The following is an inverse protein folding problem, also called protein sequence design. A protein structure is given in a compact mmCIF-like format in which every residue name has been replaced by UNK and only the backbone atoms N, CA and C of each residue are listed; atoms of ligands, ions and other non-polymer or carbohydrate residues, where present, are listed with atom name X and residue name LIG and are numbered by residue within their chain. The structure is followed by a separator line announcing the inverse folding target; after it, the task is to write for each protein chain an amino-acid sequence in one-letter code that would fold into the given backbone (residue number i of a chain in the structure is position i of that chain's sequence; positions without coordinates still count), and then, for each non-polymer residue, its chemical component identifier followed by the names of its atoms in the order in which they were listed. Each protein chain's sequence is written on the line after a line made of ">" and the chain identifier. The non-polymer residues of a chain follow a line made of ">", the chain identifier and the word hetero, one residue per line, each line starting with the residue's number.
data_IF_970257051445
#
_entry.id   IF_970257051445
#
_cell.length_a   1.000
_cell.length_b   1.000
_cell.length_c   1.000
_cell.angle_alpha   90.00
_cell.angle_beta   90.00
_cell.angle_gamma   90.00
#
_symmetry.space_group_name_H-M   'P 1'
#
loop_
_entity.id
_entity.type
_entity.pdbx_description
1 polymer ?
#
# COMPACT_ATOMS: atom_id res chain seq x y z
N UNK A 1 -11.96 4.18 20.29
CA UNK A 1 -11.17 4.56 19.73
C UNK A 1 -11.13 5.35 18.90
N UNK A 2 -10.97 6.34 18.47
CA UNK A 2 -11.54 7.61 16.98
C UNK A 2 -10.59 7.09 15.87
N UNK A 3 -11.28 6.50 15.41
CA UNK A 3 -10.61 6.76 13.58
C UNK A 3 -9.68 7.53 13.21
N UNK A 4 -8.44 6.84 13.19
CA UNK A 4 -7.55 8.19 12.35
C UNK A 4 -7.41 8.13 10.83
N UNK A 5 -7.32 8.93 9.84
CA UNK A 5 -6.85 9.26 8.58
C UNK A 5 -5.44 9.80 8.63
N UNK A 6 -4.70 9.22 8.35
CA UNK A 6 -3.22 9.55 8.07
C UNK A 6 -2.69 9.81 6.34
N UNK A 7 -2.27 11.00 6.04
CA UNK A 7 -1.84 11.11 4.38
C UNK A 7 -0.86 12.01 4.44
N UNK A 8 0.15 10.71 4.22
CA UNK A 8 1.49 11.13 3.71
C UNK A 8 1.80 11.75 1.97
N UNK A 9 2.27 12.74 1.55
CA UNK A 9 2.58 12.82 0.09
C UNK A 9 4.50 13.14 0.64
N UNK A 10 4.81 11.90 -0.04
CA UNK A 10 6.62 12.33 -0.33
C UNK A 10 7.15 13.09 -1.60
N UNK A 11 8.19 13.44 -1.47
CA UNK A 11 8.88 14.15 -2.61
C UNK A 11 9.59 12.76 -3.02
N UNK A 12 9.01 12.33 -3.97
CA UNK A 12 9.87 10.92 -4.17
C UNK A 12 10.70 11.94 -5.59
N UNK A 13 12.16 11.56 -5.41
CA UNK A 13 13.07 11.51 -6.79
C UNK A 13 12.91 10.79 -8.34
N UNK A 14 12.10 11.26 -9.41
CA UNK A 14 12.08 10.09 -10.65
C UNK A 14 13.22 9.97 -10.81
N UNK A 15 14.23 9.81 -10.42
CA UNK A 15 15.76 9.73 -11.33
C UNK A 15 16.40 8.62 -10.51
N UNK A 16 15.34 8.50 -9.38
CA UNK A 16 16.62 6.92 -8.55
C UNK A 16 16.05 5.57 -8.45
N UNK A 17 14.87 5.69 -9.73
CA UNK A 17 14.80 4.50 -10.66
C UNK A 17 14.36 4.71 -11.18
N UNK A 18 13.14 5.51 -11.72
CA UNK A 18 12.49 5.48 -13.04
C UNK A 18 11.20 5.00 -12.82
N UNK A 19 10.58 4.82 -11.95
CA UNK A 19 9.75 3.89 -11.52
C UNK A 19 8.71 4.90 -10.82
N UNK A 20 9.07 5.82 -9.81
CA UNK A 20 8.61 6.60 -9.19
C UNK A 20 6.93 7.21 -9.50
N UNK A 21 5.97 6.65 -9.13
CA UNK A 21 4.80 7.64 -9.86
C UNK A 21 4.73 6.73 -11.40
N UNK A 22 5.00 5.77 -11.61
CA UNK A 22 4.85 5.58 -13.12
C UNK A 22 3.94 4.24 -12.85
N UNK A 23 2.62 4.22 -13.57
CA UNK A 23 1.33 3.51 -13.41
C UNK A 23 1.25 2.03 -14.07
N UNK A 24 2.50 2.10 -15.36
CA UNK A 24 2.49 1.27 -16.20
C UNK A 24 3.08 -0.19 -15.60
N UNK A 25 2.11 -0.82 -14.40
CA UNK A 25 3.10 -2.28 -13.53
C UNK A 25 2.88 -3.01 -14.53
N UNK A 26 2.16 -3.66 -15.27
CA UNK A 26 1.72 -4.57 -16.07
C UNK A 26 2.54 -4.93 -17.10
N UNK A 27 3.19 -3.55 -17.43
CA UNK A 27 4.48 -3.58 -18.49
C UNK A 27 5.43 -3.87 -17.88
N UNK A 28 6.03 -2.99 -16.64
CA UNK A 28 7.41 -3.13 -15.59
C UNK A 28 7.57 -4.26 -15.19
N UNK A 29 6.40 -5.23 -14.51
CA UNK A 29 6.69 -6.26 -13.94
C UNK A 29 7.01 -7.43 -14.35
N UNK A 30 6.76 -7.20 -16.00
CA UNK A 30 7.25 -8.20 -16.96
C UNK A 30 9.25 -8.47 -16.61
N UNK A 31 9.79 -7.47 -16.78
CA UNK A 31 11.00 -7.47 -17.21
C UNK A 31 11.64 -6.44 -16.15
N UNK A 32 11.04 -6.28 -14.66
CA UNK A 32 12.07 -5.48 -13.44
C UNK A 32 10.77 -5.74 -12.70
N UNK A 33 11.82 -6.26 -11.34
CA UNK A 33 11.59 -6.47 -9.93
C UNK A 33 10.77 -4.86 -9.62
N UNK A 34 9.42 -5.31 -8.78
CA UNK A 34 8.59 -3.97 -8.84
C UNK A 34 9.23 -4.41 -7.31
N UNK A 35 10.01 -5.01 -6.68
CA UNK A 35 10.21 -4.45 -4.84
C UNK A 35 11.63 -4.14 -4.92
N UNK A 36 11.46 -3.16 -4.10
CA UNK A 36 12.78 -2.12 -3.98
C UNK A 36 13.13 -1.82 -2.70
N UNK A 37 14.29 -2.10 -2.11
CA UNK A 37 14.99 -1.77 -0.72
C UNK A 37 14.46 -0.48 -0.36
N UNK A 38 13.66 -0.98 0.72
CA UNK A 38 12.79 0.07 1.24
C UNK A 38 13.77 1.16 2.17
N UNK A 39 12.95 1.93 1.87
CA UNK A 39 13.89 3.19 2.41
C UNK A 39 13.76 3.06 3.86
N UNK A 40 14.48 3.68 4.95
CA UNK A 40 14.50 3.06 6.14
C UNK A 40 13.64 4.35 7.13
N UNK A 41 13.96 5.68 6.67
CA UNK A 41 13.27 6.75 7.21
C UNK A 41 11.61 6.49 7.07
N UNK A 42 11.24 6.03 5.82
CA UNK A 42 10.34 5.55 5.40
C UNK A 42 9.27 4.70 6.07
N UNK A 43 9.81 3.51 6.33
CA UNK A 43 9.89 2.49 7.21
C UNK A 43 9.73 2.55 8.51
N UNK A 44 10.58 3.32 9.25
CA UNK A 44 10.26 4.09 10.15
C UNK A 44 8.93 5.07 10.66
N UNK A 45 8.48 5.46 9.90
CA UNK A 45 7.45 6.33 9.71
C UNK A 45 5.95 5.82 9.30
N UNK A 46 6.12 4.37 9.24
CA UNK A 46 5.29 4.01 8.98
C UNK A 46 4.95 2.92 10.35
N UNK A 47 6.13 2.58 10.80
CA UNK A 47 5.98 1.73 12.16
C UNK A 47 4.93 2.40 13.19
N UNK A 48 5.78 3.99 13.32
CA UNK A 48 5.34 5.10 14.13
C UNK A 48 3.71 5.05 13.85
N UNK A 49 3.57 5.25 12.82
CA UNK A 49 2.25 5.72 12.57
C UNK A 49 1.26 4.66 12.92
N UNK A 50 1.35 3.52 13.00
CA UNK A 50 0.63 1.91 12.70
C UNK A 50 0.29 1.74 14.31
N UNK A 51 1.88 2.58 14.93
CA UNK A 51 1.61 2.33 16.73
C UNK A 51 1.34 0.67 17.04
N UNK A 52 0.61 0.36 17.99
CA UNK A 52 1.07 -1.11 18.59
C UNK A 52 -0.65 -2.33 18.05
N UNK A 53 -0.79 -1.33 16.86
CA UNK A 53 -1.68 -2.52 15.77
C UNK A 53 -0.97 -4.21 15.86
N UNK A 54 -2.43 -4.78 16.13
CA UNK A 54 -1.80 -6.23 15.31
C UNK A 54 -1.99 -6.33 13.89
N UNK A 55 -3.45 -6.21 13.27
CA UNK A 55 -3.61 -7.08 12.26
C UNK A 55 -3.51 -5.74 11.46
N UNK A 56 -3.39 -6.09 10.44
CA UNK A 56 -2.90 -4.56 9.13
C UNK A 56 -3.37 -5.34 7.68
N UNK A 57 -3.89 -4.18 7.21
CA UNK A 57 -4.66 -4.77 5.48
C UNK A 57 -3.51 -3.45 4.56
N UNK A 58 -2.70 -4.07 3.86
CA UNK A 58 -2.06 -3.17 3.12
C UNK A 58 -2.83 -3.42 1.53
N UNK A 59 -3.30 -2.16 0.82
CA UNK A 59 -4.16 -1.99 -0.02
C UNK A 59 -3.01 -1.59 -1.05
N UNK A 60 -3.22 -2.14 -2.07
CA UNK A 60 -2.23 -1.98 -3.43
C UNK A 60 -0.91 -2.34 -3.18
N UNK A 61 -1.08 -3.64 -2.45
CA UNK A 61 0.30 -4.09 -1.93
C UNK A 61 1.51 -4.02 -2.96
N UNK A 62 1.52 -4.81 -3.98
CA UNK A 62 2.39 -4.48 -4.81
C UNK A 62 3.05 -5.80 -4.60
N UNK A 63 4.68 -5.77 -4.53
CA UNK A 63 5.50 -6.79 -3.93
C UNK A 63 5.78 -6.69 -2.64
N UNK A 64 5.45 -6.01 -1.98
CA UNK A 64 5.25 -5.77 0.00
C UNK A 64 6.55 -5.28 0.10
N UNK A 65 7.50 -4.35 -0.23
CA UNK A 65 8.50 -3.56 -0.06
C UNK A 65 8.71 -2.98 1.40
N UNK A 66 7.50 -2.30 1.54
CA UNK A 66 6.82 -1.74 3.04
C UNK A 66 6.17 -2.44 3.78
N UNK A 67 6.25 -3.54 4.42
CA UNK A 67 4.72 -4.66 4.67
C UNK A 67 5.50 -4.96 5.97
N UNK A 68 4.76 -4.37 7.19
CA UNK A 68 5.51 -4.30 8.28
C UNK A 68 5.64 -6.24 8.73
N UNK A 69 6.92 -6.50 9.32
CA UNK A 69 7.47 -8.11 9.14
C UNK A 69 7.00 -8.51 10.84
N UNK A 70 6.63 -7.63 11.79
CA UNK A 70 5.94 -7.93 13.10
C UNK A 70 4.84 -8.13 13.46
N UNK A 71 3.93 -8.40 12.36
CA UNK A 71 2.05 -7.76 12.91
C UNK A 71 1.66 -9.24 11.39
N UNK A 72 0.38 -8.91 11.73
CA UNK A 72 -0.47 -9.97 10.62
C UNK A 72 -0.91 -9.43 9.70
N UNK A 73 -0.22 -9.46 8.06
CA UNK A 73 -0.66 -8.17 7.04
C UNK A 73 -1.73 -9.42 6.24
N UNK A 74 -3.13 -8.84 5.96
CA UNK A 74 -3.30 -8.92 4.69
C UNK A 74 -2.80 -8.45 3.77
N UNK A 75 -2.59 -8.49 2.54
CA UNK A 75 -2.52 -7.72 1.18
C UNK A 75 -3.60 -8.03 0.25
N UNK A 76 -3.65 -6.94 -0.22
CA UNK A 76 -4.84 -6.94 -1.56
C UNK A 76 -4.04 -6.51 -2.77
N UNK A 77 -4.07 -6.52 -4.04
CA UNK A 77 -3.34 -6.45 -5.09
C UNK A 77 -4.43 -6.80 -6.17
N UNK A 78 -4.89 -6.08 -7.02
CA UNK A 78 -5.39 -6.56 -8.36
C UNK A 78 -4.27 -6.86 -9.62
N UNK A 79 -3.17 -6.65 -9.55
CA UNK A 79 -2.25 -7.04 -10.66
C UNK A 79 -1.55 -8.35 -10.05
N UNK A 80 -1.89 -9.31 -11.18
CA UNK A 80 -1.29 -10.90 -11.09
C UNK A 80 0.03 -10.58 -11.24
N UNK A 81 0.89 -10.39 -12.18
CA UNK A 81 2.13 -9.46 -12.53
C UNK A 81 2.94 -9.18 -10.77
N UNK A 82 2.25 -8.61 -10.07
CA UNK A 82 2.65 -8.10 -8.68
C UNK A 82 2.52 -9.34 -7.64
N UNK A 83 1.42 -9.95 -7.71
CA UNK A 83 1.26 -11.14 -6.91
C UNK A 83 2.31 -12.22 -6.78
N UNK A 84 2.68 -12.21 -8.27
CA UNK A 84 3.82 -13.31 -8.10
C UNK A 84 5.23 -12.74 -8.17
N UNK A 85 5.08 -11.50 -7.84
CA UNK A 85 6.94 -11.08 -7.51
C UNK A 85 7.04 -10.83 -5.92
N UNK A 86 6.15 -11.81 -5.03
CA UNK A 86 5.69 -11.36 -3.99
C UNK A 86 6.89 -12.11 -3.34
N UNK A 87 7.82 -12.05 -2.51
CA UNK A 87 8.59 -13.15 -1.69
C UNK A 87 7.97 -14.00 -1.00
N UNK A 88 8.16 -14.51 -0.83
CA UNK A 88 7.59 -16.28 -0.07
C UNK A 88 7.15 -15.68 1.34
N UNK A 89 8.08 -15.20 2.44
CA UNK A 89 7.96 -14.98 3.43
C UNK A 89 6.74 -14.42 3.62
N UNK A 90 6.53 -13.59 2.62
CA UNK A 90 5.32 -12.50 2.93
C UNK A 90 3.99 -13.36 2.66
N UNK A 91 2.84 -12.90 3.23
CA UNK A 91 1.18 -13.30 3.21
C UNK A 91 1.16 -13.34 1.30
N UNK A 92 0.45 -14.19 0.51
CA UNK A 92 -0.03 -13.78 -0.57
C UNK A 92 -1.27 -13.25 -0.84
N UNK A 93 -1.12 -12.38 -1.74
CA UNK A 93 -2.21 -11.12 -1.76
C UNK A 93 -3.10 -11.88 -2.39
N UNK A 94 -4.51 -11.19 -1.64
CA UNK A 94 -5.54 -11.72 -2.54
C UNK A 94 -5.91 -10.86 -3.82
N UNK A 95 -6.51 -10.97 -4.93
CA UNK A 95 -6.85 -10.12 -6.00
C UNK A 95 -8.15 -9.80 -5.35
N UNK A 96 -8.13 -8.33 -5.57
CA UNK A 96 -9.34 -7.84 -4.90
C UNK A 96 -8.45 -5.82 -5.28
N UNK A 97 -9.47 -5.00 -5.64
CA UNK A 97 -8.93 -3.58 -5.74
C UNK A 97 -9.33 -2.95 -4.51
N UNK A 98 -8.71 -1.97 -4.12
CA UNK A 98 -9.20 -0.22 -3.34
C UNK A 98 -10.57 -0.49 -3.24
N UNK A 99 -11.89 -0.25 -4.07
CA UNK A 99 -12.85 0.07 -3.95
C UNK A 99 -13.65 -0.75 -3.87
N UNK A 100 -13.22 -2.45 -3.69
CA UNK A 100 -14.50 -3.01 -3.51
C UNK A 100 -13.76 -4.06 -2.34
N UNK A 101 -13.40 -3.68 -1.26
CA UNK A 101 -12.51 -4.87 -0.11
C UNK A 101 -13.45 -5.63 -0.04
N UNK A 102 -13.03 -7.31 -0.29
CA UNK A 102 -13.83 -8.37 0.86
C UNK A 102 -13.87 -8.75 1.93
N UNK A 103 -14.35 -7.57 2.82
CA UNK A 103 -13.44 -8.02 3.96
C UNK A 103 -14.78 -7.30 5.08
N UNK A 104 -15.74 -7.30 6.05
CA UNK A 104 -16.43 -6.80 7.17
C UNK A 104 -15.78 -5.58 7.56
N UNK A 105 -16.78 -4.54 8.00
CA UNK A 105 -16.37 -3.50 8.63
C UNK A 105 -15.85 -3.57 10.20
N UNK A 106 -15.04 -2.68 10.06
CA UNK A 106 -13.84 -2.57 11.28
C UNK A 106 -12.74 -4.19 11.68
N UNK A 107 -12.69 -4.58 9.85
CA UNK A 107 -12.03 -6.17 10.75
C UNK A 107 -10.40 -5.81 11.30
N UNK A 108 -9.88 -5.12 10.47
CA UNK A 108 -8.34 -4.39 10.91
C UNK A 108 -8.65 -3.99 11.76
N UNK A 109 -7.07 -3.69 12.65
CA UNK A 109 -6.71 -2.86 13.40
C UNK A 109 -6.30 -1.26 13.44
N UNK A 110 -5.38 -1.88 11.36
CA UNK A 110 -5.27 -0.89 10.78
C UNK A 110 -4.83 -0.91 9.68
N UNK A 111 -4.92 -0.13 8.41
CA UNK A 111 -4.70 -0.08 6.79
C UNK A 111 -3.81 0.82 6.68
N UNK A 112 -3.02 0.43 4.82
CA UNK A 112 -1.93 1.07 4.85
C UNK A 112 -2.32 1.14 3.48
N UNK A 113 -1.93 1.73 2.56
CA UNK A 113 -1.50 2.13 1.09
C UNK A 113 -0.31 2.96 0.54
N UNK A 114 0.37 2.10 0.12
CA UNK A 114 2.01 2.80 -0.44
C UNK A 114 1.95 3.00 -1.71
N UNK A 115 1.97 4.44 -2.32
CA UNK A 115 2.59 4.83 -3.19
C UNK A 115 1.82 3.55 -4.28
N UNK A 116 0.44 3.53 -4.06
CA UNK A 116 -0.32 2.86 -5.03
C UNK A 116 -2.13 3.79 -5.41
N UNK A 117 -2.17 4.79 -4.56
CA UNK A 117 -3.60 5.41 -4.54
C UNK A 117 -3.81 6.19 -6.14
N UNK A 118 -2.97 6.66 -6.77
CA UNK A 118 -2.67 7.24 -8.06
C UNK A 118 -2.99 6.39 -9.06
N UNK A 119 -2.96 4.94 -8.42
CA UNK A 119 -3.73 3.79 -9.18
C UNK A 119 -5.03 3.65 -9.53
N UNK A 120 -5.69 4.16 -8.32
CA UNK A 120 -7.05 3.64 -8.16
C UNK A 120 -8.25 4.08 -9.45
N UNK A 121 -8.62 3.55 -9.42
CA UNK A 121 -9.95 4.17 -10.67
C UNK A 121 -10.89 4.97 -9.66
N UNK A 122 -10.62 5.14 -8.60
CA UNK A 122 -11.83 6.25 -7.99
C UNK A 122 -11.35 6.03 -6.73
N UNK A 123 -10.64 7.27 -6.52
CA UNK A 123 -9.98 7.03 -5.18
C UNK A 123 -10.75 7.70 -3.66
N UNK A 124 -11.87 8.10 -4.38
CA UNK A 124 -12.67 8.28 -2.81
C UNK A 124 -13.84 7.08 -2.22
N UNK A 125 -13.95 6.07 -3.23
CA UNK A 125 -14.37 5.15 -3.07
C UNK A 125 -13.57 3.76 -2.32
N UNK A 126 -12.02 3.75 -2.69
CA UNK A 126 -10.90 3.34 -2.32
C UNK A 126 -11.09 3.43 -0.91
N UNK A 127 -10.86 4.94 -0.67
CA UNK A 127 -10.81 5.40 0.36
C UNK A 127 -11.49 5.44 1.38
N UNK A 128 -12.62 5.02 1.40
CA UNK A 128 -14.26 4.42 1.79
C UNK A 128 -14.40 3.21 2.28
N UNK A 129 -13.39 2.30 1.51
CA UNK A 129 -14.00 1.16 1.67
C UNK A 129 -12.43 1.00 2.57
N UNK A 130 -11.47 1.76 2.38
CA UNK A 130 -10.62 1.41 4.02
C UNK A 130 -11.08 1.71 5.14
N UNK A 131 -11.47 3.17 5.36
CA UNK A 131 -12.48 3.38 6.26
C UNK A 131 -12.73 2.58 6.53
N UNK A 132 -13.75 1.92 6.20
CA UNK A 132 -15.03 0.62 6.52
C UNK A 132 -14.19 -0.74 7.04
N UNK A 133 -13.25 -0.93 6.71
CA UNK A 133 -12.67 -1.89 6.79
C UNK A 133 -11.59 -2.03 8.28
N UNK A 134 -11.64 -0.62 8.91
CA UNK A 134 -10.44 -0.23 9.30
C UNK A 134 -11.47 0.35 10.70
N UNK A 135 -10.26 -0.24 12.10
CA UNK A 135 -10.76 0.07 13.48
C UNK A 135 -10.29 1.58 13.60
N UNK A 136 -9.11 1.62 13.17
CA UNK A 136 -7.95 2.53 13.64
C UNK A 136 -7.58 3.23 12.24
N UNK A 137 -5.97 3.06 12.15
CA UNK A 137 -5.34 4.44 11.63
C UNK A 137 -5.35 3.92 10.07
N UNK A 138 -5.61 4.98 9.26
CA UNK A 138 -5.51 4.50 8.05
C UNK A 138 -4.50 5.14 7.21
N UNK A 139 -3.61 4.85 6.70
CA UNK A 139 -1.91 5.39 6.30
C UNK A 139 -1.90 5.16 4.75
N UNK A 140 -2.19 6.56 4.49
CA UNK A 140 -1.62 6.60 3.16
C UNK A 140 -0.35 7.61 2.90
N UNK A 141 0.57 6.58 2.23
CA UNK A 141 1.67 7.28 1.20
C UNK A 141 1.16 7.55 0.24
N UNK A 142 1.83 8.58 -0.86
CA UNK A 142 1.62 8.90 -1.57
C UNK A 142 2.82 9.88 -2.43
N UNK A 143 3.22 9.74 -3.84
CA UNK A 143 4.24 10.88 -4.22
C UNK A 143 3.94 12.05 -4.63
N UNK A 144 4.47 13.22 -4.08
CA UNK A 144 3.94 14.85 -4.37
C UNK A 144 3.55 14.69 -5.90
N UNK A 145 2.36 15.30 -6.51
CA UNK A 145 2.17 15.41 -7.77
C UNK A 145 2.86 15.52 -8.83
N UNK A 146 3.60 16.83 -8.52
CA UNK A 146 4.13 17.59 -8.95
C UNK A 146 5.53 16.88 -10.16
N UNK A 147 5.58 15.41 -9.47
CA UNK A 147 7.18 14.73 -9.74
C UNK A 147 6.67 14.10 -10.94
N UNK A 148 5.41 14.12 -11.28
CA UNK A 148 4.72 13.24 -12.42
C UNK A 148 4.68 13.73 -13.82
N UNK A 149 4.88 15.09 -13.69
CA UNK A 149 4.86 15.79 -15.06
C UNK A 149 6.17 15.46 -15.96
#
# INVERSE_FOLDING_TARGET
>A
MAARLIVRTLLVNRHDDGSAGDANYGRIGQGYTAYRKPDPAIASFIEKALGDVDTVLNVGAGAGSYEPLHRHVTAVEPSASMREQRAAHLSKAIDARAEVLPFECDFFDASMATFSVHQWSDLEGGLAEMRRVTKGPVLILTCYPAMFH
#
